data_IF_410770815983
#
_entry.id   IF_410770815983
#
_cell.length_a   1.000
_cell.length_b   1.000
_cell.length_c   1.000
_cell.angle_alpha   90.00
_cell.angle_beta   90.00
_cell.angle_gamma   90.00
#
_symmetry.space_group_name_H-M   'P 1'
#
loop_
_entity.id
_entity.type
_entity.pdbx_description
1 polymer ?
#
# COMPACT_ATOMS: atom_id res chain seq x y z
N UNK A 1 4.19 -0.02 23.33
CA UNK A 1 4.81 0.60 21.80
C UNK A 1 4.18 1.36 21.59
N UNK A 2 4.90 2.53 21.07
CA UNK A 2 4.09 3.49 20.69
C UNK A 2 3.94 3.04 19.09
N UNK A 3 2.81 3.03 17.82
CA UNK A 3 2.83 2.73 16.76
C UNK A 3 3.40 4.03 16.22
N UNK A 4 4.10 3.86 14.84
CA UNK A 4 4.42 4.90 13.71
C UNK A 4 2.82 4.74 12.51
N UNK A 5 3.23 6.35 12.23
CA UNK A 5 2.13 5.97 11.22
C UNK A 5 3.06 6.02 9.72
N UNK A 6 2.94 5.36 8.72
CA UNK A 6 3.26 4.34 7.75
C UNK A 6 2.06 4.75 6.26
N UNK A 7 3.10 4.88 5.41
CA UNK A 7 2.16 4.38 3.84
C UNK A 7 3.22 3.83 3.05
N UNK A 8 2.21 2.91 2.71
CA UNK A 8 3.25 1.94 1.74
C UNK A 8 2.62 1.61 -0.01
N UNK A 9 3.34 1.99 -1.00
CA UNK A 9 2.82 1.80 -1.84
C UNK A 9 3.42 0.95 -2.86
N UNK A 10 2.74 -0.35 -3.36
CA UNK A 10 3.06 -0.82 -4.44
C UNK A 10 2.51 -1.09 -5.46
N UNK A 11 3.41 -2.13 -6.54
CA UNK A 11 3.16 -1.79 -7.94
C UNK A 11 3.32 -3.27 -8.24
N UNK A 12 2.02 -4.18 -9.01
CA UNK A 12 2.25 -5.23 -9.00
C UNK A 12 2.11 -5.28 -10.62
N UNK A 13 2.79 -6.61 -11.43
CA UNK A 13 3.09 -7.08 -12.70
C UNK A 13 1.39 -6.27 -13.17
N UNK A 14 1.49 -6.09 -14.67
CA UNK A 14 0.03 -5.65 -14.84
C UNK A 14 -0.34 -6.98 -15.44
N UNK A 15 0.13 -7.84 -15.65
CA UNK A 15 -0.19 -9.03 -16.36
C UNK A 15 -0.86 -10.59 -15.60
N UNK A 16 -1.12 -9.67 -14.21
CA UNK A 16 -1.77 -10.68 -13.42
C UNK A 16 -3.68 -10.60 -13.49
N UNK A 17 -3.79 -11.68 -13.31
CA UNK A 17 -5.44 -12.15 -13.46
C UNK A 17 -6.17 -11.13 -11.95
N UNK A 18 -7.17 -10.36 -11.70
CA UNK A 18 -7.91 -9.83 -11.24
C UNK A 18 -8.53 -10.54 -9.77
N UNK A 19 -8.20 -12.23 -10.01
CA UNK A 19 -7.87 -12.98 -8.72
C UNK A 19 -6.33 -13.17 -8.59
N UNK A 20 -5.55 -12.92 -9.19
CA UNK A 20 -4.19 -12.94 -8.54
C UNK A 20 -3.72 -11.19 -7.89
N UNK A 21 -3.85 -10.34 -8.89
CA UNK A 21 -4.12 -9.33 -8.33
C UNK A 21 -4.58 -9.17 -6.40
N UNK A 22 -5.61 -9.63 -6.46
CA UNK A 22 -6.35 -9.48 -5.24
C UNK A 22 -5.63 -10.85 -3.81
N UNK A 23 -5.41 -11.64 -4.68
CA UNK A 23 -4.69 -12.68 -3.50
C UNK A 23 -3.26 -11.89 -3.07
N UNK A 24 -2.46 -10.97 -3.94
CA UNK A 24 -1.65 -10.57 -3.59
C UNK A 24 -1.56 -9.11 -2.88
N UNK A 25 -2.51 -8.48 -3.04
CA UNK A 25 -3.36 -7.78 -2.00
C UNK A 25 -3.45 -8.24 -0.22
N UNK A 26 -4.25 -8.91 -0.43
CA UNK A 26 -4.41 -10.01 0.95
C UNK A 26 -3.51 -10.40 1.39
N UNK A 27 -2.43 -11.11 0.97
CA UNK A 27 -1.36 -11.35 1.42
C UNK A 27 -0.46 -9.93 1.92
N UNK A 28 -0.08 -9.13 1.46
CA UNK A 28 0.49 -7.49 1.74
C UNK A 28 -0.26 -7.30 3.07
N UNK A 29 -1.63 -7.51 3.20
CA UNK A 29 -2.64 -7.15 3.89
C UNK A 29 -2.46 -8.36 5.82
N UNK A 30 -1.96 -9.08 4.99
CA UNK A 30 -2.13 -9.64 5.94
C UNK A 30 -0.46 -9.72 6.47
N UNK A 31 0.43 -9.65 6.20
CA UNK A 31 1.42 -9.12 6.72
C UNK A 31 2.08 -8.11 7.50
N UNK A 32 1.02 -6.94 7.63
CA UNK A 32 0.82 -5.83 8.25
C UNK A 32 0.11 -6.51 9.80
N UNK A 33 -1.24 -6.92 9.45
CA UNK A 33 -1.78 -6.81 10.58
C UNK A 33 -1.20 -8.39 11.02
N UNK A 34 -0.42 -9.30 10.56
CA UNK A 34 0.25 -10.49 11.64
C UNK A 34 1.05 -10.09 12.27
N UNK A 35 2.02 -8.48 11.95
CA UNK A 35 2.95 -7.94 12.80
C UNK A 35 2.17 -6.78 13.50
N UNK A 36 1.14 -6.78 13.53
CA UNK A 36 0.37 -6.40 14.91
C UNK A 36 0.12 -4.99 14.36
N UNK A 37 -0.09 -4.42 13.11
CA UNK A 37 -0.41 -3.34 12.16
C UNK A 37 -1.52 -2.94 12.02
N UNK A 38 -2.64 -1.67 11.93
CA UNK A 38 -3.59 -1.52 12.12
C UNK A 38 -3.44 -1.04 10.66
N UNK A 39 -4.35 -1.59 9.66
CA UNK A 39 -4.90 -0.86 8.27
C UNK A 39 -5.81 0.32 8.86
N UNK A 40 -5.59 1.43 8.27
CA UNK A 40 -6.48 2.48 8.56
C UNK A 40 -6.77 2.74 7.35
N UNK A 41 -6.87 2.92 6.17
CA UNK A 41 -7.21 3.23 4.69
C UNK A 41 -6.14 1.97 3.79
N UNK A 42 -7.36 2.34 2.62
CA UNK A 42 -6.31 2.19 1.03
C UNK A 42 -6.99 2.90 0.45
N UNK A 43 -6.14 3.20 -0.93
CA UNK A 43 -6.34 4.03 -1.82
C UNK A 43 -5.66 3.49 -3.45
N UNK A 44 -6.85 2.31 -3.49
CA UNK A 44 -6.28 1.51 -4.96
C UNK A 44 -6.58 1.86 -6.35
N UNK A 45 -5.34 2.51 -6.73
CA UNK A 45 -5.06 3.12 -7.93
C UNK A 45 -5.65 2.33 -8.88
N UNK A 46 -5.51 0.93 -9.16
CA UNK A 46 -5.60 0.18 -10.73
C UNK A 46 -4.40 0.30 -11.79
N UNK A 47 -4.53 -0.37 -12.50
CA UNK A 47 -3.90 -0.12 -13.65
C UNK A 47 -3.44 1.26 -14.07
N UNK A 48 -1.97 1.63 -14.16
CA UNK A 48 -1.78 2.96 -14.45
C UNK A 48 -0.46 2.86 -15.03
N UNK A 49 -0.03 3.70 -16.12
CA UNK A 49 1.25 4.05 -16.55
C UNK A 49 2.33 4.65 -15.78
N UNK A 50 3.58 3.56 -15.89
CA UNK A 50 4.62 3.99 -15.04
C UNK A 50 5.38 5.37 -15.67
N UNK A 51 6.14 5.93 -14.64
CA UNK A 51 6.94 7.02 -15.19
C UNK A 51 7.83 7.07 -15.81
N UNK A 52 8.35 5.11 -16.04
CA UNK A 52 9.43 5.12 -16.63
C UNK A 52 9.15 3.49 -16.39
N UNK A 53 10.01 2.89 -17.31
CA UNK A 53 9.68 0.81 -17.38
C UNK A 53 10.74 0.72 -15.89
N UNK A 54 9.72 -0.34 -15.37
CA UNK A 54 10.91 -1.05 -14.14
C UNK A 54 10.67 -2.60 -15.06
N UNK A 55 11.62 -3.08 -14.83
CA UNK A 55 12.06 -4.43 -15.83
C UNK A 55 11.22 -3.63 -17.02
N UNK A 56 10.53 -5.09 -17.54
CA UNK A 56 10.12 -4.78 -18.81
C UNK A 56 8.78 -4.10 -19.18
N UNK A 57 8.02 -3.68 -18.07
CA UNK A 57 7.11 -3.34 -17.57
C UNK A 57 6.60 -1.76 -18.01
N UNK A 58 5.68 -0.98 -19.04
CA UNK A 58 5.73 0.15 -18.86
C UNK A 58 4.26 0.62 -18.20
N UNK A 59 3.73 -0.44 -17.45
CA UNK A 59 2.20 -0.14 -16.72
C UNK A 59 2.62 -0.84 -15.46
N UNK A 60 1.35 -0.87 -14.53
CA UNK A 60 1.28 -1.82 -13.32
C UNK A 60 0.31 -1.38 -12.33
N UNK A 61 0.08 -2.16 -11.78
CA UNK A 61 -1.10 -2.28 -10.77
C UNK A 61 -0.86 -1.32 -9.59
N UNK A 62 -1.33 -0.14 -9.26
CA UNK A 62 -1.27 0.31 -8.02
C UNK A 62 -1.75 0.71 -6.53
N UNK A 63 -1.24 0.01 -5.89
CA UNK A 63 -2.39 0.07 -4.49
C UNK A 63 -1.55 0.50 -3.61
N UNK A 64 -2.28 1.40 -2.44
CA UNK A 64 -1.47 2.25 -1.43
C UNK A 64 -2.13 2.12 0.33
N UNK A 65 -1.43 1.92 0.76
CA UNK A 65 -2.15 1.81 1.99
C UNK A 65 -1.86 2.58 3.37
N UNK A 66 -2.46 2.57 3.85
CA UNK A 66 -1.97 3.79 4.83
C UNK A 66 -2.59 3.26 6.25
N UNK A 67 -0.96 3.15 7.46
CA UNK A 67 -1.39 2.13 8.16
C UNK A 67 -0.53 2.35 9.99
N UNK A 68 -0.87 2.32 10.68
CA UNK A 68 -0.04 2.27 11.63
C UNK A 68 0.65 1.23 12.02
N UNK A 69 1.61 1.25 12.68
CA UNK A 69 2.89 -0.35 13.11
C UNK A 69 3.77 0.36 13.33
N UNK A 70 4.49 -0.79 14.11
CA UNK A 70 6.02 -0.45 15.26
C UNK A 70 6.77 -0.98 13.74
N UNK A 71 7.96 -0.41 13.96
CA UNK A 71 8.70 -0.49 13.10
C UNK A 71 9.34 -1.80 12.26
N UNK A 72 9.42 -2.59 13.08
CA UNK A 72 9.69 -4.15 12.60
C UNK A 72 8.77 -4.71 11.61
N UNK A 73 7.69 -3.90 11.65
CA UNK A 73 6.68 -4.45 10.81
C UNK A 73 7.14 -4.11 9.50
N UNK A 74 7.74 -3.31 9.12
CA UNK A 74 8.47 -2.58 7.86
C UNK A 74 9.33 -3.40 7.45
N UNK A 75 10.18 -3.96 8.44
CA UNK A 75 11.21 -4.95 7.81
C UNK A 75 10.57 -5.74 7.38
N UNK A 76 9.50 -6.51 7.99
CA UNK A 76 8.94 -7.70 7.35
C UNK A 76 8.24 -7.32 6.27
N UNK A 77 7.75 -6.38 5.78
CA UNK A 77 6.68 -5.62 4.73
C UNK A 77 7.90 -5.85 3.38
N UNK A 78 9.27 -5.22 3.78
CA UNK A 78 10.06 -5.29 2.98
C UNK A 78 10.55 -6.20 1.93
N UNK A 79 10.79 -6.87 3.12
CA UNK A 79 11.56 -8.35 2.72
C UNK A 79 10.45 -9.31 2.03
N UNK A 80 8.63 -8.96 2.52
CA UNK A 80 8.17 -9.88 1.74
C UNK A 80 7.94 -9.06 0.12
N UNK A 81 8.18 -7.68 0.00
CA UNK A 81 8.18 -7.17 -1.14
C UNK A 81 9.09 -7.14 -1.63
N UNK A 82 10.28 -7.65 -1.55
CA UNK A 82 11.71 -8.13 -2.12
C UNK A 82 11.47 -9.68 -2.73
N UNK A 83 11.04 -10.36 -2.16
CA UNK A 83 11.19 -11.83 -2.49
C UNK A 83 9.55 -12.14 -3.44
N UNK A 84 8.23 -10.94 -3.56
CA UNK A 84 7.58 -11.76 -4.44
C UNK A 84 8.11 -11.26 -5.98
N UNK A 85 8.11 -12.00 -6.59
CA UNK A 85 8.07 -11.58 -7.78
C UNK A 85 7.13 -10.65 -8.51
N UNK A 86 6.18 -10.58 -8.01
CA UNK A 86 4.50 -10.00 -9.02
C UNK A 86 4.52 -8.60 -8.48
N UNK A 87 5.73 -8.23 -7.83
CA UNK A 87 5.81 -7.10 -6.93
C UNK A 87 6.97 -6.34 -8.12
N UNK A 88 6.45 -5.22 -8.96
CA UNK A 88 7.55 -4.61 -9.58
C UNK A 88 8.69 -3.36 -9.12
N UNK A 89 7.91 -2.61 -8.12
CA UNK A 89 8.02 -1.46 -7.56
C UNK A 89 7.57 -1.34 -6.17
N UNK A 90 8.33 -0.67 -5.38
CA UNK A 90 7.24 -0.66 -3.86
C UNK A 90 8.08 0.81 -3.71
N UNK A 91 7.42 0.94 -2.42
CA UNK A 91 7.90 2.11 -1.39
C UNK A 91 7.20 2.29 -0.07
N UNK A 92 7.82 2.57 0.83
CA UNK A 92 7.16 2.94 2.49
C UNK A 92 7.44 4.23 2.63
N UNK A 93 6.68 4.91 3.59
CA UNK A 93 6.99 6.36 3.51
C UNK A 93 6.87 6.27 5.59
N UNK A 94 7.29 6.87 6.43
CA UNK A 94 7.24 6.90 7.55
C UNK A 94 6.67 8.47 8.00
N UNK A 95 5.73 8.58 8.90
CA UNK A 95 5.65 10.00 8.66
C UNK A 95 5.73 10.46 10.22
N UNK A 96 6.39 11.35 10.95
CA UNK A 96 6.15 11.67 12.22
C UNK A 96 6.62 13.07 12.53
N UNK A 97 6.74 14.03 12.01
CA UNK A 97 6.91 15.21 12.61
C UNK A 97 5.19 15.89 12.27
N UNK A 98 5.15 16.68 12.77
CA UNK A 98 3.40 17.61 13.65
C UNK A 98 2.91 17.96 11.86
N UNK A 99 3.85 18.31 11.01
CA UNK A 99 3.52 18.47 9.58
C UNK A 99 2.80 17.26 9.09
N UNK A 100 3.81 16.32 8.85
CA UNK A 100 3.62 15.11 8.26
C UNK A 100 2.31 14.33 9.04
N UNK A 101 2.22 14.37 9.97
CA UNK A 101 1.34 13.37 10.42
C UNK A 101 -0.02 14.10 10.40
N UNK A 102 -0.02 15.62 9.83
CA UNK A 102 -1.09 16.13 9.56
C UNK A 102 -1.65 15.71 8.22
N UNK A 103 -0.57 15.74 7.30
CA UNK A 103 -0.51 15.81 5.79
C UNK A 103 -1.12 14.21 5.84
N UNK A 104 -0.48 13.14 6.51
CA UNK A 104 -1.14 11.58 6.19
C UNK A 104 -2.39 11.49 6.68
N UNK A 105 -2.82 12.12 7.91
CA UNK A 105 -4.17 12.09 8.30
C UNK A 105 -5.26 12.64 7.18
N UNK A 106 -4.75 13.94 6.55
CA UNK A 106 -5.37 14.21 5.47
C UNK A 106 -5.43 13.24 4.01
N UNK A 107 -4.80 12.68 4.05
CA UNK A 107 -4.52 11.47 2.88
C UNK A 107 -5.56 10.39 3.22
N UNK A 108 -5.13 10.28 4.64
CA UNK A 108 -6.34 9.23 4.56
C UNK A 108 -7.64 9.08 4.89
N UNK A 109 -8.33 10.69 5.51
CA UNK A 109 -9.35 10.68 4.81
C UNK A 109 -9.78 11.05 3.40
N UNK A 110 -9.13 11.61 2.52
CA UNK A 110 -9.08 11.50 0.87
C UNK A 110 -9.66 10.19 0.31
N UNK A 111 -8.70 9.03 1.01
CA UNK A 111 -8.75 8.02 0.73
C UNK A 111 -10.13 7.18 1.18
N UNK A 112 -9.70 7.54 2.23
CA UNK A 112 -11.88 6.71 2.70
C UNK A 112 -12.59 7.04 2.03
N UNK A 113 -12.98 8.31 1.56
CA UNK A 113 -13.87 9.22 1.02
C UNK A 113 -13.97 8.41 0.03
N UNK A 114 -12.89 7.95 -1.05
CA UNK A 114 -12.64 7.54 -2.51
C UNK A 114 -13.11 6.16 -2.52
N UNK A 115 -12.85 5.30 -0.72
CA UNK A 115 -13.27 3.43 -1.22
C UNK A 115 -14.55 3.78 -0.61
N UNK A 116 -15.14 4.91 -0.21
CA UNK A 116 -16.70 4.46 0.78
C UNK A 116 -17.16 3.93 -0.25
N UNK A 117 -18.32 3.00 -0.29
CA UNK A 117 -19.34 2.85 -1.08
C UNK A 117 -20.19 4.07 -1.76
N UNK A 118 -20.22 3.87 -2.65
CA UNK A 118 -20.83 4.86 -3.60
C UNK A 118 -22.54 5.02 -3.04
N UNK A 119 -22.97 5.64 -2.32
CA UNK A 119 -24.33 5.73 -1.93
C UNK A 119 -25.16 5.55 -3.23
N UNK A 120 -25.90 4.31 -3.08
CA UNK A 120 -26.41 3.86 -4.80
C UNK A 120 -27.65 5.09 -4.61
N UNK A 121 -27.34 6.05 -5.03
CA UNK A 121 -28.22 6.54 -4.84
C UNK A 121 -29.44 5.93 -5.92
#
# INVERSE_FOLDING_TARGET
MAQNLYETMFVLKPTLTPEETQARINFVKEVITSQGGEIVAVDEWGNRKLAYKVEKFDRGYYYIAYFKAEGKAILELERVYTITEDVIKFMTLRYTKQAEVKAWNQMVEKAKAKSAPKQEA
#
